data_IF_595863504273
#
_entry.id   IF_595863504273
#
_cell.length_a   1.000
_cell.length_b   1.000
_cell.length_c   1.000
_cell.angle_alpha   90.00
_cell.angle_beta   90.00
_cell.angle_gamma   90.00
#
_symmetry.space_group_name_H-M   'P 1'
#
loop_
_entity.id
_entity.type
_entity.pdbx_description
1 polymer ?
#
# COMPACT_ATOMS: atom_id res chain seq x y z
N UNK A 1 16.68 26.71 8.45
CA UNK A 1 16.52 25.33 9.32
C UNK A 1 15.57 25.83 10.17
N UNK A 2 14.29 25.27 9.88
CA UNK A 2 13.18 25.03 10.77
C UNK A 2 13.77 24.14 12.25
N UNK A 3 13.51 24.35 13.08
CA UNK A 3 14.14 23.29 14.20
C UNK A 3 13.25 22.11 14.50
N UNK A 4 13.58 21.27 14.28
CA UNK A 4 13.13 19.92 14.92
C UNK A 4 11.94 19.77 15.92
N UNK A 5 12.03 20.65 16.77
CA UNK A 5 11.40 21.27 17.64
C UNK A 5 10.08 21.61 18.02
N UNK A 6 9.87 22.69 16.85
CA UNK A 6 8.34 22.93 16.06
C UNK A 6 7.92 22.22 15.69
N UNK A 7 8.89 20.71 15.05
CA UNK A 7 7.55 19.79 14.07
C UNK A 7 6.86 19.05 14.92
N UNK A 8 7.74 18.63 16.39
CA UNK A 8 7.28 17.42 17.58
C UNK A 8 6.29 18.16 18.08
N UNK A 9 6.51 19.33 18.61
CA UNK A 9 5.40 20.34 19.58
C UNK A 9 4.46 20.33 18.04
N UNK A 10 3.91 20.95 16.79
CA UNK A 10 2.61 20.55 16.24
C UNK A 10 2.03 19.34 16.41
N UNK A 11 3.09 18.19 15.67
CA UNK A 11 2.49 17.08 15.56
C UNK A 11 1.88 16.51 17.53
N UNK A 12 2.39 16.79 18.50
CA UNK A 12 1.87 16.65 19.63
C UNK A 12 0.69 17.41 20.13
N UNK A 13 0.42 18.43 19.45
CA UNK A 13 -0.77 19.61 19.40
C UNK A 13 -2.11 18.99 18.41
N UNK A 14 -1.40 18.41 17.72
CA UNK A 14 -2.72 17.69 16.50
C UNK A 14 -3.24 16.44 17.18
N UNK A 15 -2.10 15.88 17.93
CA UNK A 15 -2.48 14.44 18.27
C UNK A 15 -3.45 14.84 19.42
N UNK A 16 -3.29 15.82 20.44
CA UNK A 16 -4.00 16.50 21.86
C UNK A 16 -5.61 16.97 21.13
N UNK A 17 -5.70 17.65 19.99
CA UNK A 17 -6.64 18.00 19.65
C UNK A 17 -7.32 17.12 18.85
N UNK A 18 -7.09 16.05 18.64
CA UNK A 18 -7.65 15.02 18.24
C UNK A 18 -7.80 14.17 19.35
N UNK A 19 -7.65 13.55 20.44
CA UNK A 19 -8.03 12.87 21.51
C UNK A 19 -9.20 13.41 21.83
N UNK A 20 -9.35 14.90 21.78
CA UNK A 20 -10.07 15.65 22.74
C UNK A 20 -11.74 15.98 21.84
N UNK A 21 -11.47 15.42 20.59
CA UNK A 21 -12.42 15.47 19.76
C UNK A 21 -12.83 14.23 19.28
N UNK A 22 -12.16 12.95 19.79
CA UNK A 22 -12.90 11.74 19.81
C UNK A 22 -12.74 11.22 17.98
N UNK A 23 -11.51 11.96 17.60
CA UNK A 23 -11.44 11.85 16.06
C UNK A 23 -10.23 10.66 15.91
N UNK A 24 -10.29 9.34 16.06
CA UNK A 24 -10.09 8.08 15.67
C UNK A 24 -8.42 8.10 14.79
N UNK A 25 -7.78 8.53 16.05
CA UNK A 25 -5.81 8.59 14.62
C UNK A 25 -6.04 7.74 13.60
N UNK A 26 -6.45 6.82 14.16
CA UNK A 26 -6.07 5.63 13.18
C UNK A 26 -6.69 5.90 11.83
N UNK A 27 -7.44 6.72 11.57
CA UNK A 27 -8.49 6.71 10.34
C UNK A 27 -7.75 7.65 9.45
N UNK A 28 -6.39 8.45 9.86
CA UNK A 28 -5.99 9.51 9.24
C UNK A 28 -4.50 9.32 8.69
N UNK A 29 -4.31 8.10 8.49
CA UNK A 29 -2.82 7.90 8.29
C UNK A 29 -2.38 6.20 7.39
N UNK A 30 -3.98 5.70 6.97
CA UNK A 30 -3.98 4.60 6.68
C UNK A 30 -3.92 4.25 4.77
N UNK A 31 -2.86 4.31 4.94
CA UNK A 31 -2.71 4.17 2.94
C UNK A 31 -3.43 3.09 2.22
N UNK A 32 -4.15 2.30 3.38
CA UNK A 32 -5.56 0.97 2.92
C UNK A 32 -6.77 1.89 3.56
N UNK A 33 -7.69 1.63 2.64
CA UNK A 33 -9.08 2.21 3.32
C UNK A 33 -9.83 1.80 4.70
N UNK A 34 -10.49 3.10 4.89
CA UNK A 34 -10.39 2.63 6.07
C UNK A 34 -11.82 1.60 6.45
N UNK A 35 -11.63 0.34 6.83
CA UNK A 35 -12.55 -0.35 7.74
C UNK A 35 -11.68 -1.58 6.35
N UNK A 36 -11.38 -1.31 5.63
CA UNK A 36 -10.89 -2.70 4.46
C UNK A 36 -9.07 -2.65 4.88
N UNK A 37 -8.91 -3.99 4.42
CA UNK A 37 -7.43 -4.78 4.91
C UNK A 37 -6.76 -4.17 3.33
N UNK A 38 -7.03 -3.49 2.87
CA UNK A 38 -7.01 -3.63 1.07
C UNK A 38 -6.41 -2.16 1.23
N UNK A 39 -4.68 -2.30 0.87
CA UNK A 39 -3.52 -1.04 0.52
C UNK A 39 -3.46 -1.08 -0.91
N UNK A 40 -3.68 0.14 -1.87
CA UNK A 40 -3.78 0.38 -3.26
C UNK A 40 -2.01 1.08 -3.60
N UNK A 41 -1.32 0.77 -4.05
CA UNK A 41 0.33 1.35 -4.51
C UNK A 41 0.43 1.49 -6.31
N UNK A 42 0.26 3.13 -6.44
CA UNK A 42 0.42 3.72 -7.84
C UNK A 42 1.51 3.97 -8.31
N UNK A 43 1.84 4.59 -9.19
CA UNK A 43 3.31 5.61 -9.55
C UNK A 43 3.82 4.21 -10.40
N UNK A 44 3.15 3.19 -11.08
CA UNK A 44 4.11 2.28 -11.97
C UNK A 44 4.19 3.19 -13.61
N UNK A 45 5.17 3.11 -14.30
CA UNK A 45 5.35 3.82 -15.28
C UNK A 45 4.93 2.92 -16.47
N UNK A 46 4.36 3.64 -18.03
CA UNK A 46 4.08 2.88 -18.83
C UNK A 46 4.91 1.44 -19.04
N UNK A 47 4.67 0.23 -19.09
CA UNK A 47 5.40 -0.86 -19.36
C UNK A 47 6.74 -1.19 -17.93
N UNK A 48 6.57 -0.38 -16.95
CA UNK A 48 7.20 -0.41 -15.63
C UNK A 48 6.98 -0.83 -15.06
N UNK A 49 7.74 -2.13 -14.72
CA UNK A 49 7.94 -3.52 -13.45
C UNK A 49 8.40 -2.53 -12.39
N UNK A 50 9.14 -1.82 -12.15
CA UNK A 50 9.46 -1.29 -10.88
C UNK A 50 8.42 -0.06 -10.44
N UNK A 51 8.38 -0.13 -8.96
CA UNK A 51 7.24 1.24 -8.69
C UNK A 51 8.46 2.72 -8.53
N UNK A 52 8.00 4.03 -8.65
CA UNK A 52 9.36 4.88 -8.56
C UNK A 52 9.72 4.96 -6.99
N UNK A 53 10.58 5.57 -7.02
CA UNK A 53 11.04 6.02 -5.32
C UNK A 53 9.66 6.53 -4.84
N UNK A 54 8.87 7.53 -5.29
CA UNK A 54 8.22 8.72 -4.21
C UNK A 54 6.64 6.98 -3.58
N UNK A 55 6.36 6.58 -4.83
CA UNK A 55 5.49 5.92 -4.59
C UNK A 55 6.21 4.27 -3.30
N UNK A 56 7.79 4.42 -3.52
CA UNK A 56 7.97 3.27 -2.29
C UNK A 56 7.75 3.74 -1.33
N UNK A 57 7.27 4.89 -1.29
CA UNK A 57 7.02 5.67 0.79
C UNK A 57 6.35 4.95 1.49
N UNK A 58 4.79 4.43 0.23
CA UNK A 58 3.69 4.03 1.38
C UNK A 58 3.86 2.64 0.77
N UNK A 59 5.05 1.98 0.57
CA UNK A 59 5.18 0.39 0.67
C UNK A 59 5.82 0.44 2.06
N UNK A 60 6.70 1.70 2.25
CA UNK A 60 7.80 1.73 3.42
C UNK A 60 6.30 1.63 4.82
N UNK A 61 5.47 3.17 4.34
CA UNK A 61 4.81 2.77 5.44
C UNK A 61 3.72 1.89 5.87
N UNK A 62 3.76 1.22 4.60
CA UNK A 62 2.34 -0.04 5.17
C UNK A 62 3.49 -1.48 5.71
N UNK A 63 4.40 -1.16 5.78
CA UNK A 63 5.45 -2.30 6.13
C UNK A 63 5.38 -1.57 7.65
N UNK A 64 5.60 -0.57 8.13
CA UNK A 64 5.82 0.05 9.18
C UNK A 64 4.50 -0.18 9.82
N UNK A 65 3.42 0.39 9.48
CA UNK A 65 1.65 0.02 10.19
C UNK A 65 1.72 -1.61 10.71
N UNK A 66 1.71 -2.43 9.73
CA UNK A 66 1.51 -3.70 9.72
C UNK A 66 2.23 -3.78 11.11
N UNK A 67 3.17 -4.25 10.95
CA UNK A 67 4.75 -4.73 12.12
C UNK A 67 4.13 -3.84 13.09
N UNK A 68 3.95 -2.95 13.42
CA UNK A 68 3.40 -2.15 14.72
C UNK A 68 2.36 -2.39 15.63
N UNK A 69 1.03 -2.50 14.73
CA UNK A 69 -0.48 -2.61 15.26
C UNK A 69 -0.99 -4.06 14.98
N UNK A 70 -0.01 -5.19 14.21
CA UNK A 70 -0.16 -6.55 14.07
C UNK A 70 1.01 -7.32 14.41
N UNK A 71 0.44 -9.08 15.28
CA UNK A 71 1.65 -9.56 15.22
C UNK A 71 1.79 -10.54 14.26
N UNK A 72 0.43 -10.60 13.66
CA UNK A 72 0.72 -12.15 12.45
C UNK A 72 -0.56 -11.63 11.15
N UNK A 73 -0.52 -12.24 10.07
CA UNK A 73 -1.58 -12.60 9.36
C UNK A 73 -1.13 -12.97 8.06
N UNK A 74 -2.03 -12.69 6.63
CA UNK A 74 -1.74 -13.35 5.60
C UNK A 74 -1.73 -12.02 4.39
N UNK A 75 -0.74 -11.99 3.62
CA UNK A 75 -1.34 -11.34 2.74
C UNK A 75 -1.39 -11.88 1.43
N UNK A 76 -2.34 -11.29 0.33
CA UNK A 76 -2.33 -11.70 -1.21
C UNK A 76 -1.85 -9.83 -2.25
N UNK A 77 -1.09 -10.16 -2.80
CA UNK A 77 -0.89 -9.34 -3.60
C UNK A 77 -1.32 -9.17 -5.01
N UNK A 78 -2.22 -8.44 -5.77
CA UNK A 78 -2.46 -8.58 -7.19
C UNK A 78 -2.31 -7.36 -8.35
N UNK A 79 -1.58 -7.39 -9.13
CA UNK A 79 -0.98 -6.54 -9.99
C UNK A 79 -1.82 -5.91 -11.16
N UNK A 80 -2.17 -5.12 -11.81
CA UNK A 80 -2.89 -4.62 -12.46
C UNK A 80 -2.21 -3.25 -13.17
N UNK A 81 -2.75 -3.43 -14.98
CA UNK A 81 -1.88 -2.78 -15.79
C UNK A 81 -3.19 -1.59 -16.62
N UNK A 82 -2.55 -0.76 -17.39
CA UNK A 82 -3.85 -0.37 -18.00
C UNK A 82 -4.17 -1.22 -19.07
N UNK A 83 -4.59 -0.65 -20.52
CA UNK A 83 -5.00 -1.08 -21.84
C UNK A 83 -4.38 -0.70 -22.88
N UNK A 84 -2.57 -0.84 -22.47
CA UNK A 84 -1.70 -0.37 -23.45
C UNK A 84 -0.88 -1.55 -23.33
N UNK A 85 -1.30 -1.98 -25.09
CA UNK A 85 -0.22 -3.44 -25.18
C UNK A 85 -0.82 -4.89 -25.33
N UNK A 86 -0.64 -5.58 -25.33
CA UNK A 86 -1.26 -6.65 -25.44
C UNK A 86 -1.86 -7.36 -24.72
N UNK A 87 -3.33 -8.15 -24.20
CA UNK A 87 -3.65 -8.88 -22.77
C UNK A 87 -2.57 -9.56 -22.67
N UNK A 88 -1.69 -10.75 -23.02
CA UNK A 88 -0.96 -11.44 -22.94
C UNK A 88 0.36 -10.42 -22.49
N UNK A 89 0.58 -9.74 -22.65
CA UNK A 89 1.80 -8.84 -22.32
C UNK A 89 0.95 -8.64 -20.94
N UNK A 90 0.26 -7.86 -20.89
CA UNK A 90 -0.17 -6.97 -19.72
C UNK A 90 -0.59 -7.98 -18.77
N UNK A 91 -0.61 -9.44 -18.90
CA UNK A 91 -1.04 -10.52 -17.90
C UNK A 91 0.52 -10.55 -16.95
N UNK A 92 1.32 -10.36 -17.87
CA UNK A 92 2.48 -10.74 -17.43
C UNK A 92 3.60 -10.10 -16.78
N UNK A 93 3.56 -8.55 -17.04
CA UNK A 93 3.41 -7.70 -16.25
C UNK A 93 2.84 -7.28 -15.17
N UNK A 94 1.62 -7.42 -15.06
CA UNK A 94 1.16 -7.38 -13.62
C UNK A 94 1.42 -8.23 -12.68
N UNK A 95 1.81 -9.83 -13.16
CA UNK A 95 2.31 -10.52 -11.97
C UNK A 95 3.75 -9.88 -11.93
N UNK A 96 4.84 -9.20 -12.97
CA UNK A 96 6.07 -9.27 -12.33
C UNK A 96 5.76 -7.81 -11.20
N UNK A 97 5.11 -6.96 -11.31
CA UNK A 97 4.99 -5.83 -10.30
C UNK A 97 4.33 -6.15 -9.16
N UNK A 98 3.10 -7.63 -9.31
CA UNK A 98 3.04 -7.76 -7.48
C UNK A 98 4.42 -8.56 -7.15
N UNK A 99 5.21 -9.25 -8.17
CA UNK A 99 6.42 -10.12 -6.99
C UNK A 99 7.08 -9.07 -6.82
N UNK A 100 7.32 -8.06 -7.51
CA UNK A 100 8.23 -6.62 -6.76
C UNK A 100 7.67 -6.32 -5.96
N UNK A 101 6.50 -6.36 -5.47
CA UNK A 101 5.59 -5.16 -4.04
C UNK A 101 6.01 -6.28 -3.20
N UNK A 102 5.98 -7.80 -3.00
CA UNK A 102 6.10 -8.42 -2.47
C UNK A 102 7.53 -8.71 -1.90
N UNK A 103 8.01 -8.56 -2.79
CA UNK A 103 10.09 -8.32 -2.51
C UNK A 103 10.39 -7.06 -1.73
N UNK A 104 9.36 -5.87 -1.66
CA UNK A 104 10.02 -4.56 -1.52
C UNK A 104 9.14 -4.51 -0.16
N UNK A 105 7.92 -5.45 0.20
CA UNK A 105 7.43 -5.66 1.78
C UNK A 105 8.74 -6.44 2.08
N UNK A 106 9.25 -7.24 2.16
CA UNK A 106 10.18 -7.64 2.73
C UNK A 106 11.63 -7.16 2.95
N UNK A 107 11.83 -6.03 2.15
CA UNK A 107 13.22 -5.44 2.07
C UNK A 107 12.73 -4.21 3.07
N UNK A 108 11.89 -3.55 2.91
CA UNK A 108 11.62 -3.00 4.09
C UNK A 108 11.22 -3.53 5.40
N UNK A 109 11.37 -4.86 5.47
CA UNK A 109 11.12 -5.27 7.00
C UNK A 109 10.09 -5.94 7.16
N UNK A 110 9.00 -6.19 6.42
CA UNK A 110 8.24 -6.85 6.51
C UNK A 110 8.27 -8.02 7.63
N UNK A 111 7.51 -8.06 8.84
CA UNK A 111 7.88 -9.23 9.83
C UNK A 111 7.25 -10.42 9.11
N UNK A 112 8.13 -11.82 9.62
CA UNK A 112 8.03 -12.98 9.32
C UNK A 112 7.01 -13.90 9.81
N UNK A 113 6.35 -13.19 10.51
CA UNK A 113 4.90 -13.56 11.43
C UNK A 113 3.53 -13.27 10.05
N UNK A 114 4.45 -12.87 8.95
CA UNK A 114 2.72 -12.28 7.62
C UNK A 114 3.59 -13.16 6.59
N UNK A 115 2.70 -13.86 5.84
CA UNK A 115 2.39 -15.17 5.01
C UNK A 115 1.90 -14.17 3.95
N UNK A 116 3.43 -13.79 3.09
CA UNK A 116 2.58 -13.52 1.97
C UNK A 116 1.83 -15.26 0.74
N UNK A 117 0.50 -15.01 1.37
CA UNK A 117 -0.14 -16.30 0.99
C UNK A 117 -0.33 -16.46 -0.75
N UNK A 118 -0.66 -14.88 -1.34
CA UNK A 118 -0.95 -15.70 -2.85
C UNK A 118 -0.17 -13.88 -3.65
N UNK A 119 0.67 -14.74 -4.94
CA UNK A 119 0.98 -13.45 -5.65
C UNK A 119 0.40 -13.38 -6.96
N UNK A 120 -0.33 -12.77 -7.77
CA UNK A 120 -1.10 -13.18 -8.72
C UNK A 120 -0.98 -11.42 -9.44
N UNK A 121 -1.45 -11.72 -10.86
CA UNK A 121 -1.71 -10.48 -12.13
C UNK A 121 -3.27 -10.94 -12.98
N UNK A 122 -3.79 -9.58 -12.76
CA UNK A 122 -4.84 -10.16 -13.38
C UNK A 122 -4.75 -8.75 -14.83
N UNK A 123 -3.55 -8.20 -15.25
CA UNK A 123 -3.34 -7.32 -16.35
C UNK A 123 -4.43 -6.08 -16.44
N UNK A 124 -5.03 -6.38 -17.54
CA UNK A 124 -5.97 -5.06 -17.69
C UNK A 124 -7.69 -5.27 -17.49
N UNK A 125 -7.76 -6.31 -16.81
CA UNK A 125 -9.18 -6.99 -17.00
C UNK A 125 -9.99 -6.53 -15.74
N UNK A 126 -9.34 -5.94 -14.79
CA UNK A 126 -9.77 -5.12 -13.88
C UNK A 126 -9.39 -3.66 -13.56
N UNK A 127 -10.15 -2.78 -14.79
CA UNK A 127 -9.67 -1.59 -14.57
C UNK A 127 -10.74 -0.44 -13.45
N UNK A 128 -10.02 0.29 -12.59
CA UNK A 128 -10.78 0.95 -11.41
C UNK A 128 -10.96 2.44 -12.35
N UNK A 129 -10.71 2.67 -13.18
CA UNK A 129 -10.87 3.95 -14.01
C UNK A 129 -10.62 3.74 -15.50
N UNK A 130 -11.38 5.22 -15.98
CA UNK A 130 -11.12 4.78 -17.73
C UNK A 130 -9.97 4.88 -18.29
N UNK A 131 -9.85 3.68 -19.60
CA UNK A 131 -8.21 3.85 -19.52
C UNK A 131 -8.14 4.87 -20.91
N UNK A 132 -9.03 5.73 -21.21
CA UNK A 132 -9.29 7.12 -22.27
C UNK A 132 -7.93 8.00 -21.88
N UNK A 133 -8.32 8.15 -20.88
CA UNK A 133 -7.17 8.83 -20.12
C UNK A 133 -6.11 9.25 -19.29
N UNK A 134 -4.99 9.67 -19.90
CA UNK A 134 -3.45 9.57 -18.83
C UNK A 134 -3.45 9.53 -17.31
N UNK A 135 -4.59 9.83 -16.71
CA UNK A 135 -5.00 9.94 -15.17
C UNK A 135 -5.34 8.60 -14.94
N UNK A 136 -6.61 8.39 -15.46
CA UNK A 136 -7.14 6.81 -15.41
C UNK A 136 -6.54 5.92 -15.52
N UNK A 137 -5.58 5.49 -16.82
CA UNK A 137 -4.71 4.78 -16.77
C UNK A 137 -3.25 4.85 -15.52
N UNK A 138 -3.35 6.27 -15.42
CA UNK A 138 -1.93 6.14 -14.39
C UNK A 138 -3.10 5.28 -12.98
N UNK A 139 -3.98 5.55 -12.54
CA UNK A 139 -4.70 4.47 -11.32
C UNK A 139 -5.07 3.17 -11.90
N UNK A 140 -5.18 2.59 -13.42
CA UNK A 140 -5.12 1.48 -13.42
C UNK A 140 -3.57 0.44 -13.10
N UNK A 141 -2.22 1.34 -13.44
CA UNK A 141 -1.57 1.26 -13.29
C UNK A 141 -0.89 1.04 -11.45
N UNK A 142 -1.80 -0.49 -10.83
CA UNK A 142 -1.54 -0.52 -9.66
C UNK A 142 -1.23 -1.54 -9.01
N UNK A 143 -1.04 -1.69 -7.74
CA UNK A 143 -0.61 -3.21 -7.08
C UNK A 143 -1.52 -2.72 -5.90
N UNK A 144 -2.67 -3.98 -5.81
CA UNK A 144 -3.33 -3.82 -4.72
C UNK A 144 -2.87 -4.89 -3.42
N UNK A 145 -2.91 -4.93 -2.27
CA UNK A 145 -2.34 -5.88 -1.14
C UNK A 145 -3.64 -5.89 -0.48
N UNK A 146 -3.77 -6.93 -0.13
CA UNK A 146 -4.79 -7.21 0.96
C UNK A 146 -4.26 -7.94 1.84
N UNK A 147 -4.52 -7.24 3.40
CA UNK A 147 -4.06 -8.28 4.45
C UNK A 147 -4.87 -8.55 5.33
N UNK A 148 -4.96 -10.23 5.37
CA UNK A 148 -6.14 -10.86 6.03
C UNK A 148 -5.75 -11.73 7.38
N UNK A 149 -6.68 -12.27 7.83
CA UNK A 149 -6.23 -13.16 9.43
C UNK A 149 -5.32 -12.22 10.11
N UNK A 150 -5.74 -10.85 10.19
CA UNK A 150 -4.51 -9.88 10.91
C UNK A 150 -5.29 -10.89 12.49
N UNK A 151 -4.22 -10.86 13.30
CA UNK A 151 -3.80 -10.92 15.05
C UNK A 151 -3.28 -9.19 15.38
N UNK A 152 -4.24 -8.77 15.73
CA UNK A 152 -3.16 -7.60 16.46
C UNK A 152 -2.64 -7.69 17.83
N UNK A 153 -1.31 -6.80 17.87
CA UNK A 153 -0.76 -6.81 19.39
C UNK A 153 -1.91 -6.51 20.93
N UNK A 154 -1.82 -7.29 21.63
CA UNK A 154 -2.60 -6.99 23.06
C UNK A 154 -1.94 -5.41 23.12
N UNK A 155 -2.88 -4.49 23.54
CA UNK A 155 -2.28 -3.55 23.81
C UNK A 155 -1.88 -3.31 25.43
N UNK A 156 -0.75 -3.52 25.41
CA UNK A 156 -0.47 -3.46 27.37
C UNK A 156 -1.06 -2.19 28.02
N UNK A 157 -2.25 -2.24 28.85
CA UNK A 157 -2.40 -1.30 29.69
C UNK A 157 -1.32 -1.00 30.46
#
# INVERSE_FOLDING_TARGET
MIEIWELITVKKIVIFLMLIFGMNVMALFVPCAKGDTKCVIRGFKINGEVINRGESQDIEYIVHFINNFAESGSIEIIGHTDSIGTKRRNLKLSIIRAENAAKMLREFGLNEKFIISKITGEGENFPIDTNTTVNGRYNNRRVEIFIENIKFKEQVK
#
